data_IF_760894861093
#
_entry.id   IF_760894861093
#
_cell.length_a   1.000
_cell.length_b   1.000
_cell.length_c   1.000
_cell.angle_alpha   90.00
_cell.angle_beta   90.00
_cell.angle_gamma   90.00
#
_symmetry.space_group_name_H-M   'P 1'
#
loop_
_entity.id
_entity.type
_entity.pdbx_description
1 polymer ?
#
# COMPACT_ATOMS: atom_id res chain seq x y z
N UNK A 1 20.73 -8.98 8.63
CA UNK A 1 19.39 -8.48 7.39
C UNK A 1 18.50 -7.32 8.50
N UNK A 2 18.25 -6.49 7.34
CA UNK A 2 17.61 -4.79 8.06
C UNK A 2 16.36 -5.08 8.56
N UNK A 3 16.13 -5.21 9.39
CA UNK A 3 14.45 -4.98 9.90
C UNK A 3 13.60 -3.80 8.76
N UNK A 4 13.10 -3.87 7.78
CA UNK A 4 12.34 -2.97 6.87
C UNK A 4 11.25 -3.11 6.17
N UNK A 5 10.26 -2.16 6.18
CA UNK A 5 9.04 -1.98 5.39
C UNK A 5 9.28 -1.19 4.25
N UNK A 6 9.35 -1.49 2.90
CA UNK A 6 9.07 -0.47 2.26
C UNK A 6 7.87 0.00 1.66
N UNK A 7 7.09 1.45 1.57
CA UNK A 7 5.43 2.22 1.34
C UNK A 7 5.67 2.11 -0.04
N UNK A 8 4.39 1.55 -0.73
CA UNK A 8 3.80 2.59 -1.90
C UNK A 8 3.14 3.60 -1.35
N UNK A 9 3.21 4.65 -2.42
CA UNK A 9 2.30 6.13 -2.01
C UNK A 9 1.40 6.11 -1.97
N UNK A 10 -0.02 5.23 -2.06
CA UNK A 10 -0.87 4.62 -1.62
C UNK A 10 -1.82 5.14 -0.22
N UNK A 11 -0.61 3.96 0.59
CA UNK A 11 -0.74 4.02 1.54
C UNK A 11 -0.45 5.38 2.41
N UNK A 12 0.05 6.05 2.02
CA UNK A 12 1.09 7.60 2.72
C UNK A 12 -0.05 8.30 2.67
N UNK A 13 -0.75 8.31 1.03
CA UNK A 13 -1.70 8.77 0.45
C UNK A 13 -2.84 8.91 1.47
N UNK A 14 -3.40 7.58 1.75
CA UNK A 14 -4.80 7.27 2.44
C UNK A 14 -4.28 7.68 4.15
N UNK A 15 -3.34 7.64 4.97
CA UNK A 15 -3.00 8.27 6.09
C UNK A 15 -2.82 9.72 6.23
N UNK A 16 -2.36 10.10 4.81
CA UNK A 16 -2.65 11.91 5.16
C UNK A 16 -3.80 12.20 4.91
N UNK A 17 -4.63 11.65 4.13
CA UNK A 17 -6.42 12.19 3.71
C UNK A 17 -7.08 12.06 5.30
N UNK A 18 -6.77 10.97 5.60
CA UNK A 18 -7.13 10.28 7.09
C UNK A 18 -6.72 11.06 8.17
N UNK A 19 -6.02 11.65 8.18
CA UNK A 19 -5.45 12.81 9.27
C UNK A 19 -4.75 11.95 10.06
N UNK A 20 -4.71 10.81 9.67
CA UNK A 20 -4.05 9.80 10.61
C UNK A 20 -1.91 9.83 9.90
N UNK A 21 -1.74 10.45 9.45
CA UNK A 21 -0.04 10.27 9.28
C UNK A 21 0.30 10.16 10.23
N UNK A 22 0.28 11.04 11.54
CA UNK A 22 1.03 10.93 12.61
C UNK A 22 1.30 9.99 13.61
N UNK A 23 0.62 8.88 13.33
CA UNK A 23 0.95 7.40 13.84
C UNK A 23 2.12 6.51 13.46
N UNK A 24 3.01 7.01 12.07
CA UNK A 24 3.64 6.58 11.29
C UNK A 24 5.20 6.60 12.08
N UNK A 25 5.54 7.40 12.85
CA UNK A 25 7.04 7.71 13.74
C UNK A 25 6.68 6.93 15.27
N UNK A 26 5.82 6.51 15.37
CA UNK A 26 5.17 6.01 16.82
C UNK A 26 5.25 4.59 16.29
N UNK A 27 4.84 3.85 15.30
CA UNK A 27 4.63 2.57 14.39
C UNK A 27 6.07 2.08 13.93
N UNK A 28 7.41 3.12 13.33
CA UNK A 28 8.33 2.95 13.02
C UNK A 28 9.36 2.83 14.84
N UNK A 29 9.23 3.56 15.52
CA UNK A 29 9.50 3.31 16.94
C UNK A 29 9.12 1.93 17.60
N UNK A 30 7.84 1.29 17.49
CA UNK A 30 7.65 0.33 18.10
C UNK A 30 8.00 -0.76 17.32
N UNK A 31 8.30 -0.71 15.68
CA UNK A 31 8.60 -1.32 15.32
C UNK A 31 10.32 -1.97 15.08
N UNK A 32 10.82 -0.83 15.20
CA UNK A 32 12.40 -0.90 15.33
C UNK A 32 12.98 -1.55 14.45
N UNK A 33 12.44 -0.95 13.67
CA UNK A 33 13.13 -1.11 12.08
C UNK A 33 13.11 0.05 10.66
N UNK A 34 13.38 -0.27 9.79
CA UNK A 34 13.41 0.94 8.93
C UNK A 34 11.89 0.64 7.85
N UNK A 35 11.64 2.13 7.75
CA UNK A 35 10.51 2.59 7.05
C UNK A 35 11.28 3.36 6.07
N UNK A 36 11.16 2.44 4.63
CA UNK A 36 11.54 3.43 3.54
C UNK A 36 10.28 3.30 2.17
N UNK A 37 11.02 4.56 1.58
CA UNK A 37 9.99 4.80 -0.09
C UNK A 37 11.13 4.64 -1.01
N UNK A 38 10.33 4.60 -2.30
CA UNK A 38 11.51 4.42 -3.72
C UNK A 38 11.58 6.32 -3.74
N UNK A 39 12.46 6.81 -5.10
CA UNK A 39 12.28 7.76 -5.78
C UNK A 39 11.59 7.92 -6.53
N UNK A 40 10.78 7.26 -7.17
CA UNK A 40 9.27 7.12 -7.83
C UNK A 40 8.56 7.51 -6.95
N UNK A 41 8.21 7.19 -5.51
CA UNK A 41 6.98 6.57 -4.21
C UNK A 41 7.39 8.42 -4.04
N UNK A 42 8.56 8.90 -3.69
CA UNK A 42 8.50 10.31 -3.34
C UNK A 42 8.54 11.24 -4.24
N UNK A 43 8.90 11.10 -5.90
CA UNK A 43 8.16 11.80 -7.01
C UNK A 43 6.71 12.06 -6.45
N UNK A 44 6.24 10.69 -6.25
CA UNK A 44 4.57 10.99 -6.51
C UNK A 44 3.86 11.57 -5.04
N UNK A 45 5.00 11.52 -4.29
CA UNK A 45 3.84 11.85 -2.62
C UNK A 45 4.36 13.26 -2.56
N UNK A 46 5.77 13.87 -2.97
CA UNK A 46 6.26 15.31 -2.64
C UNK A 46 6.03 15.88 -4.02
N UNK A 47 7.25 15.84 -5.14
CA UNK A 47 7.32 16.45 -6.26
C UNK A 47 6.85 16.63 -6.97
N UNK A 48 5.89 15.87 -7.93
CA UNK A 48 4.28 16.10 -8.22
C UNK A 48 3.33 17.33 -7.55
N UNK A 49 2.78 16.53 -6.15
CA UNK A 49 1.96 17.43 -5.44
C UNK A 49 2.61 18.65 -4.12
N UNK A 50 3.86 19.36 -4.89
CA UNK A 50 4.18 20.44 -4.92
C UNK A 50 3.98 21.13 -5.32
N UNK A 51 3.93 20.86 -6.69
CA UNK A 51 2.99 22.11 -7.95
C UNK A 51 1.87 22.04 -7.57
N UNK A 52 1.06 21.40 -6.91
CA UNK A 52 -0.82 21.06 -7.06
C UNK A 52 -1.68 22.03 -6.41
N UNK A 53 -1.58 22.92 -5.86
CA UNK A 53 -2.38 24.08 -5.00
C UNK A 53 -3.02 23.34 -3.78
N UNK A 54 -3.60 22.70 -4.71
CA UNK A 54 -4.67 21.35 -3.64
C UNK A 54 -4.21 20.30 -2.53
N UNK A 55 -3.01 19.97 -3.37
CA UNK A 55 -2.08 19.09 -2.30
C UNK A 55 -0.78 19.31 -1.98
N UNK A 56 -0.32 20.54 -1.77
CA UNK A 56 0.84 21.68 -1.19
C UNK A 56 0.74 20.91 0.14
N UNK A 57 -0.03 20.76 0.29
CA UNK A 57 -0.16 21.09 2.13
C UNK A 57 0.36 18.89 2.49
N UNK A 58 -0.11 18.58 1.85
CA UNK A 58 0.04 16.93 2.29
C UNK A 58 1.08 17.00 1.50
N UNK A 59 1.83 17.66 0.80
CA UNK A 59 3.09 17.18 0.38
C UNK A 59 4.05 17.35 1.28
N UNK A 60 3.67 18.75 1.73
CA UNK A 60 4.68 19.14 3.02
C UNK A 60 4.61 18.18 4.49
N UNK A 61 3.40 17.98 4.73
CA UNK A 61 3.37 16.53 5.65
C UNK A 61 3.97 15.46 5.98
N UNK A 62 4.71 15.17 4.07
CA UNK A 62 5.28 13.45 3.62
C UNK A 62 6.51 14.43 4.05
N UNK A 63 6.86 15.62 3.30
CA UNK A 63 8.51 15.78 3.76
C UNK A 63 8.97 16.27 4.68
N UNK A 64 8.23 17.15 6.00
CA UNK A 64 8.01 16.56 7.17
C UNK A 64 8.79 14.80 7.47
N UNK A 65 7.97 14.39 7.42
CA UNK A 65 8.66 12.69 7.50
C UNK A 65 9.83 12.24 7.40
N UNK A 66 9.92 12.87 5.74
CA UNK A 66 11.60 12.29 5.49
C UNK A 66 12.27 13.07 6.14
N UNK A 67 12.34 14.53 6.13
CA UNK A 67 13.27 15.17 7.14
C UNK A 67 13.64 14.52 8.52
N UNK A 68 12.62 14.45 8.87
CA UNK A 68 12.92 13.76 10.46
C UNK A 68 13.33 11.91 10.40
N UNK A 69 13.24 11.70 9.66
CA UNK A 69 13.78 10.31 9.36
C UNK A 69 13.17 9.24 10.08
N UNK A 70 11.69 9.74 9.56
CA UNK A 70 10.64 8.68 9.87
C UNK A 70 10.14 8.05 8.60
N UNK A 71 10.42 8.61 7.56
CA UNK A 71 10.86 7.68 6.06
C UNK A 71 12.00 7.71 5.62
N UNK A 72 12.57 6.94 5.13
CA UNK A 72 14.27 7.44 4.39
C UNK A 72 13.65 6.66 2.98
N UNK A 73 14.08 7.85 2.09
CA UNK A 73 14.39 7.05 0.45
C UNK A 73 15.47 5.86 -0.03
N UNK A 74 15.22 5.23 -0.08
CA UNK A 74 15.97 4.00 -0.85
C UNK A 74 16.43 4.13 -2.27
N UNK A 75 17.34 4.45 -2.54
CA UNK A 75 17.84 5.21 -3.65
C UNK A 75 19.18 3.90 -4.50
N UNK A 76 18.85 2.66 -3.95
CA UNK A 76 19.22 1.58 -4.78
C UNK A 76 18.26 0.62 -5.63
N UNK A 77 17.55 1.54 -6.41
CA UNK A 77 16.61 0.82 -6.84
C UNK A 77 17.49 0.06 -7.95
N UNK A 78 16.70 -1.51 -8.35
CA UNK A 78 17.59 -2.10 -9.47
C UNK A 78 16.29 -2.01 -10.72
N UNK A 79 16.48 -1.13 -11.47
CA UNK A 79 15.89 -0.64 -12.23
C UNK A 79 15.82 -1.62 -13.35
N UNK A 80 16.57 -2.60 -13.88
CA UNK A 80 16.70 -3.57 -14.79
C UNK A 80 15.59 -4.89 -14.00
N UNK A 81 15.62 -5.04 -12.76
CA UNK A 81 14.47 -5.66 -12.46
C UNK A 81 13.27 -5.25 -12.48
N UNK A 82 13.06 -4.02 -12.02
CA UNK A 82 11.80 -3.09 -11.97
C UNK A 82 11.13 -3.58 -12.97
N UNK A 83 11.89 -2.92 -14.26
CA UNK A 83 11.31 -3.14 -15.73
C UNK A 83 11.59 -4.43 -16.13
N UNK A 84 11.71 -5.67 -15.71
CA UNK A 84 11.53 -6.93 -16.25
C UNK A 84 10.22 -7.34 -15.20
N UNK A 85 10.18 -6.99 -13.80
CA UNK A 85 8.67 -7.36 -13.56
C UNK A 85 7.71 -6.70 -13.70
N UNK A 86 7.64 -5.66 -14.16
CA UNK A 86 6.39 -4.72 -14.91
C UNK A 86 6.25 -5.63 -16.26
N UNK A 87 7.22 -5.65 -17.11
CA UNK A 87 6.99 -6.33 -18.45
C UNK A 87 6.11 -7.25 -18.43
N UNK A 88 6.90 -8.34 -17.05
CA UNK A 88 6.37 -9.47 -17.50
C UNK A 88 4.69 -9.40 -16.58
N UNK A 89 4.40 -8.58 -15.78
CA UNK A 89 3.21 -8.01 -15.22
C UNK A 89 2.45 -7.63 -16.01
N UNK A 90 2.53 -6.64 -17.17
CA UNK A 90 1.74 -5.44 -18.48
C UNK A 90 1.31 -6.76 -19.26
N UNK A 91 2.79 -7.56 -19.67
CA UNK A 91 2.91 -8.79 -20.93
C UNK A 91 1.54 -10.31 -20.71
N UNK A 92 1.14 -9.97 -19.50
CA UNK A 92 -0.07 -11.09 -18.77
C UNK A 92 -1.15 -11.19 -19.67
N UNK A 93 -1.62 -9.32 -19.51
CA UNK A 93 -2.83 -9.46 -19.73
C UNK A 93 -3.16 -8.53 -21.82
N UNK A 94 -4.02 -9.08 -22.29
CA UNK A 94 -3.99 -7.95 -23.80
C UNK A 94 -5.88 -8.08 -23.41
N UNK A 95 -6.12 -6.60 -24.37
CA UNK A 95 -6.87 -6.63 -24.51
C UNK A 95 -7.17 -6.16 -26.15
N UNK A 96 -7.92 -6.49 -27.22
CA UNK A 96 -7.58 -6.25 -28.34
C UNK A 96 -6.37 -6.35 -29.15
N UNK A 97 -5.37 -7.49 -29.33
CA UNK A 97 -4.20 -7.93 -29.31
C UNK A 97 -2.91 -6.94 -28.58
N UNK A 98 -3.85 -5.87 -28.04
CA UNK A 98 -2.58 -4.96 -27.10
C UNK A 98 -2.17 -5.27 -25.61
N UNK A 99 -1.04 -5.69 -25.18
CA UNK A 99 -1.24 -5.37 -23.57
C UNK A 99 -1.39 -4.29 -22.88
N UNK A 100 -1.74 -4.38 -21.89
CA UNK A 100 -2.25 -3.55 -21.13
C UNK A 100 -1.12 -3.12 -20.16
N UNK A 101 -1.06 -2.01 -19.54
CA UNK A 101 -0.34 -1.23 -18.36
C UNK A 101 -1.68 -0.86 -17.33
N UNK A 102 -0.92 -2.37 -16.85
CA UNK A 102 -1.78 -2.70 -15.42
C UNK A 102 -1.18 -2.44 -13.77
N UNK A 103 0.07 -2.46 -14.00
CA UNK A 103 1.11 -1.77 -13.02
C UNK A 103 1.82 -0.67 -13.29
N UNK A 104 1.86 0.16 -11.74
CA UNK A 104 2.56 1.35 -12.52
C UNK A 104 4.41 1.03 -11.73
N UNK A 105 4.84 2.24 -12.69
CA UNK A 105 6.48 2.15 -12.04
C UNK A 105 6.93 2.22 -10.47
N UNK A 106 6.13 3.00 -9.76
CA UNK A 106 6.24 3.28 -8.52
C UNK A 106 6.38 2.08 -7.63
N UNK A 107 5.10 1.45 -7.88
CA UNK A 107 4.39 0.37 -7.08
C UNK A 107 5.44 -0.92 -7.13
N UNK A 108 5.92 -0.62 -8.00
CA UNK A 108 6.84 -2.01 -8.76
C UNK A 108 8.70 -1.75 -8.13
N UNK A 109 8.59 -0.34 -8.01
CA UNK A 109 9.69 0.06 -7.35
C UNK A 109 10.05 -0.36 -5.74
N UNK A 110 8.83 -0.17 -5.61
CA UNK A 110 8.35 -0.52 -3.46
C UNK A 110 8.39 -2.20 -3.71
N UNK A 111 8.51 -2.89 -4.29
CA UNK A 111 7.65 -4.37 -4.31
C UNK A 111 9.07 -5.15 -4.87
N UNK A 112 9.84 -4.13 -5.72
CA UNK A 112 11.17 -5.24 -6.42
C UNK A 112 12.22 -4.48 -5.39
N UNK A 113 12.31 -3.62 -4.22
CA UNK A 113 13.27 -3.59 -3.23
C UNK A 113 12.82 -4.07 -2.16
N UNK A 114 11.52 -4.25 -1.51
CA UNK A 114 11.46 -5.10 -0.72
C UNK A 114 11.81 -6.73 -0.66
N UNK A 115 11.53 -7.04 -2.26
CA UNK A 115 12.42 -8.71 -2.12
C UNK A 115 13.92 -8.60 -2.38
N UNK A 116 14.49 -7.85 -3.25
CA UNK A 116 15.98 -7.65 -3.22
C UNK A 116 16.53 -7.62 -1.49
N UNK A 117 15.76 -6.30 -0.63
CA UNK A 117 16.27 -6.67 0.55
C UNK A 117 15.90 -7.64 1.71
N UNK A 118 15.26 -8.30 1.17
CA UNK A 118 14.46 -9.21 1.99
C UNK A 118 13.72 -8.82 3.15
N UNK A 119 12.65 -7.61 2.81
CA UNK A 119 12.38 -6.55 3.54
C UNK A 119 10.88 -7.69 4.73
N UNK A 120 10.65 -7.21 5.79
CA UNK A 120 9.69 -7.41 6.40
C UNK A 120 8.36 -7.59 5.90
N UNK A 121 7.83 -6.53 4.68
CA UNK A 121 6.82 -6.57 3.86
C UNK A 121 6.85 -5.07 3.30
N UNK A 122 5.95 -5.26 2.29
CA UNK A 122 5.46 -3.69 1.36
C UNK A 122 4.27 -3.40 2.10
N UNK A 123 4.13 -2.58 2.11
CA UNK A 123 2.84 -1.63 2.63
C UNK A 123 2.11 -0.83 1.32
N UNK A 124 1.25 -1.14 0.90
CA UNK A 124 0.74 -0.95 -0.33
C UNK A 124 -0.95 -1.25 -0.24
N UNK A 125 -1.78 -0.16 -1.02
CA UNK A 125 -3.43 -0.42 -1.12
C UNK A 125 -3.98 -0.66 -2.27
N UNK A 126 -3.05 -0.82 -3.14
CA UNK A 126 -3.32 -1.11 -4.49
C UNK A 126 -3.62 -2.18 -4.74
N UNK A 127 -4.67 -2.97 -5.19
CA UNK A 127 -5.94 -3.82 -5.03
C UNK A 127 -5.53 -4.80 -6.33
N UNK A 128 -4.62 -4.48 -7.64
CA UNK A 128 -4.43 -5.21 -8.68
C UNK A 128 -3.06 -5.82 -8.49
N UNK A 129 -2.35 -5.18 -8.42
CA UNK A 129 -0.54 -5.58 -7.52
C UNK A 129 -0.63 -6.53 -6.68
N UNK A 130 -1.95 -6.23 -5.48
CA UNK A 130 -1.55 -6.91 -4.73
C UNK A 130 -2.34 -8.57 -4.96
N UNK A 131 -3.32 -8.18 -5.63
CA UNK A 131 -4.28 -9.49 -6.03
C UNK A 131 -3.37 -10.19 -6.88
N UNK A 132 -2.30 -10.01 -7.95
CA UNK A 132 -1.30 -10.34 -8.81
C UNK A 132 -0.40 -11.08 -8.06
N UNK A 133 -0.35 -10.36 -6.90
CA UNK A 133 1.45 -11.00 -6.03
C UNK A 133 0.42 -12.45 -5.21
N UNK A 134 -1.01 -12.28 -4.37
CA UNK A 134 -1.42 -12.79 -3.27
C UNK A 134 -2.25 -14.06 -3.74
N UNK A 135 -2.57 -14.00 -4.96
CA UNK A 135 -4.30 -14.71 -5.20
C UNK A 135 -4.39 -14.16 -6.67
N UNK A 136 -3.69 -15.25 -7.84
CA UNK A 136 -3.55 -14.53 -9.30
C UNK A 136 -5.25 -15.29 -10.15
N UNK A 137 -5.31 -16.02 -9.34
CA UNK A 137 -7.08 -16.63 -10.07
C UNK A 137 -8.06 -15.65 -9.55
N UNK A 138 -7.90 -15.00 -8.80
CA UNK A 138 -8.79 -14.05 -8.31
C UNK A 138 -9.00 -12.45 -9.99
N UNK A 139 -7.46 -12.27 -10.27
CA UNK A 139 -6.93 -11.63 -11.20
C UNK A 139 -7.72 -11.59 -12.39
N UNK A 140 -8.02 -12.41 -12.90
CA UNK A 140 -8.44 -12.97 -13.89
C UNK A 140 -10.07 -12.30 -13.93
N UNK A 141 -11.09 -12.68 -12.74
CA UNK A 141 -12.32 -11.87 -12.51
C UNK A 141 -12.24 -10.43 -12.65
N UNK A 142 -11.11 -10.17 -11.70
CA UNK A 142 -11.53 -8.81 -11.41
C UNK A 142 -11.23 -7.72 -12.42
N UNK A 143 -10.67 -8.13 -13.55
CA UNK A 143 -10.36 -7.64 -14.98
C UNK A 143 -11.06 -7.76 -15.55
N UNK A 144 -11.92 -8.77 -15.93
CA UNK A 144 -12.95 -8.86 -16.77
C UNK A 144 -14.13 -7.96 -16.48
N UNK A 145 -14.40 -7.52 -14.91
CA UNK A 145 -15.52 -6.82 -14.29
C UNK A 145 -14.74 -5.43 -14.88
N UNK A 146 -13.75 -5.07 -14.54
CA UNK A 146 -13.50 -3.84 -14.49
C UNK A 146 -13.41 -3.18 -16.04
N UNK A 147 -12.87 -4.13 -16.96
CA UNK A 147 -12.79 -3.70 -18.43
C UNK A 147 -13.97 -4.20 -19.21
N UNK A 148 -14.82 -5.09 -18.56
CA UNK A 148 -15.84 -5.37 -19.68
C UNK A 148 -15.94 -5.55 -20.80
N UNK A 149 -14.83 -6.59 -21.01
CA UNK A 149 -14.23 -6.62 -22.59
C UNK A 149 -13.43 -8.16 -22.36
N UNK A 150 -13.45 -8.73 -23.38
CA UNK A 150 -13.21 -9.88 -23.94
C UNK A 150 -10.80 -9.85 -23.13
N UNK A 151 -10.67 -10.02 -21.82
CA UNK A 151 -9.21 -9.84 -21.37
C UNK A 151 -8.95 -11.64 -21.85
N UNK A 152 -8.09 -11.19 -22.53
CA UNK A 152 -7.06 -12.34 -22.82
C UNK A 152 -5.94 -12.62 -21.41
N UNK A 153 -5.88 -13.60 -20.86
CA UNK A 153 -5.11 -13.90 -19.70
C UNK A 153 -3.99 -15.15 -20.38
N UNK A 154 -2.59 -14.52 -20.22
CA UNK A 154 -1.62 -15.46 -20.01
C UNK A 154 -1.55 -15.87 -18.71
N UNK A 155 -1.89 -17.18 -18.56
CA UNK A 155 -1.37 -18.06 -17.35
C UNK A 155 0.37 -17.68 -16.90
N UNK A 156 0.57 -18.35 -17.77
CA UNK A 156 1.92 -19.15 -17.74
C UNK A 156 2.57 -17.47 -17.33
N UNK A 157 2.98 -16.63 -17.71
CA UNK A 157 3.25 -15.05 -17.24
C UNK A 157 2.98 -14.66 -15.88
N UNK A 158 1.67 -15.14 -15.98
CA UNK A 158 0.67 -14.55 -14.46
C UNK A 158 1.28 -15.46 -13.34
N UNK A 159 1.56 -16.79 -13.24
CA UNK A 159 2.20 -17.53 -12.62
C UNK A 159 3.69 -17.35 -12.61
N UNK A 160 4.41 -17.21 -14.03
CA UNK A 160 5.65 -16.66 -12.61
C UNK A 160 5.58 -15.44 -12.04
N UNK A 161 5.05 -14.28 -13.02
CA UNK A 161 5.04 -13.08 -12.12
C UNK A 161 4.99 -13.55 -10.39
N UNK A 162 3.79 -14.06 -10.13
CA UNK A 162 3.61 -14.42 -8.36
C UNK A 162 4.41 -15.36 -8.12
N UNK A 163 5.15 -16.29 -8.69
CA UNK A 163 5.98 -17.24 -8.20
C UNK A 163 7.06 -16.26 -8.12
N UNK A 164 7.46 -15.22 -8.60
CA UNK A 164 8.49 -14.45 -8.28
C UNK A 164 8.66 -13.52 -6.95
N UNK A 165 7.59 -13.30 -6.52
CA UNK A 165 6.95 -12.57 -5.21
C UNK A 165 6.17 -13.22 -4.46
N UNK A 166 6.13 -14.76 -4.38
CA UNK A 166 5.35 -15.35 -3.23
C UNK A 166 6.21 -14.94 -2.12
N UNK A 167 7.54 -14.85 -1.84
CA UNK A 167 8.02 -14.44 0.02
C UNK A 167 7.07 -13.28 0.16
N UNK A 168 6.82 -12.21 -0.80
CA UNK A 168 6.29 -11.05 0.10
C UNK A 168 5.45 -10.65 0.51
N UNK A 169 5.38 -10.12 1.55
CA UNK A 169 4.52 -9.90 3.05
C UNK A 169 3.33 -8.66 2.10
N UNK A 170 2.72 -8.65 2.20
CA UNK A 170 1.91 -7.12 1.85
C UNK A 170 1.15 -6.68 3.52
N UNK A 171 0.91 -5.41 3.66
CA UNK A 171 0.16 -5.02 4.62
C UNK A 171 -0.37 -3.96 3.50
N UNK A 172 -1.23 -3.30 4.52
CA UNK A 172 -2.06 -2.21 4.02
C UNK A 172 -2.59 -1.47 5.11
N UNK A 173 -2.74 0.24 4.43
CA UNK A 173 -2.87 1.17 5.23
C UNK A 173 -4.40 1.16 6.43
N UNK A 174 -5.14 0.34 6.19
CA UNK A 174 -6.14 0.10 6.83
C UNK A 174 -5.57 -0.83 7.83
N UNK A 175 -4.77 -1.63 7.93
CA UNK A 175 -3.90 -2.55 8.82
C UNK A 175 -3.11 -1.86 9.25
N UNK A 176 -2.33 -0.76 9.01
CA UNK A 176 -1.42 0.28 9.71
C UNK A 176 -2.05 1.11 11.13
N UNK A 177 -3.88 1.25 10.32
CA UNK A 177 -4.64 2.21 11.28
C UNK A 177 -5.41 0.91 12.17
N UNK A 178 -5.24 0.04 11.72
CA UNK A 178 -5.96 -1.28 12.88
C UNK A 178 -4.89 -1.78 14.10
N UNK A 179 -3.47 -1.10 13.40
CA UNK A 179 -2.43 -1.96 14.57
C UNK A 179 -2.41 -0.68 15.57
N UNK A 180 -2.30 0.29 14.80
CA UNK A 180 -2.50 2.16 15.80
C UNK A 180 -3.32 1.74 16.96
N UNK A 181 -4.55 1.27 16.23
CA UNK A 181 -6.07 1.06 17.69
C UNK A 181 -5.39 0.33 18.33
N UNK A 182 -4.47 -1.16 18.20
CA UNK A 182 -4.19 -2.24 19.07
C UNK A 182 -3.74 -1.23 20.11
N UNK A 183 -2.53 -1.08 19.71
CA UNK A 183 -1.69 0.15 20.22
C UNK A 183 -1.65 0.91 21.28
N UNK A 184 -3.57 1.58 21.02
CA UNK A 184 -3.67 2.85 21.94
C UNK A 184 -3.63 3.59 21.49
N UNK A 185 -2.45 3.82 20.05
CA UNK A 185 -2.51 5.42 19.77
C UNK A 185 -3.22 6.22 19.45
N UNK A 186 -4.81 5.96 19.00
CA UNK A 186 -5.81 6.28 19.13
C UNK A 186 -6.70 6.77 19.69
N UNK A 187 -6.82 6.40 21.67
CA UNK A 187 -7.20 6.27 22.07
C UNK A 187 -7.85 7.66 22.92
N UNK A 188 -6.62 8.68 22.47
CA UNK A 188 -6.79 10.22 22.73
C UNK A 188 -8.09 11.05 22.07
N UNK A 189 -8.57 10.25 21.26
CA UNK A 189 -10.01 10.50 20.06
C UNK A 189 -11.36 9.35 20.97
N UNK A 190 -11.02 9.19 22.00
CA UNK A 190 -11.88 7.76 22.15
C UNK A 190 -13.15 8.84 23.30
N UNK A 191 -14.59 8.35 22.36
CA UNK A 191 -15.70 9.24 23.32
C UNK A 191 -15.89 8.53 24.23
N UNK A 192 -16.16 9.63 25.62
CA UNK A 192 -16.73 9.27 26.93
C UNK A 192 -17.86 8.45 26.98
N UNK A 193 -18.45 7.91 26.31
CA UNK A 193 -19.68 7.30 25.87
C UNK A 193 -19.71 5.54 25.49
N UNK A 194 -20.88 4.75 25.84
CA UNK A 194 -20.93 3.53 25.94
C UNK A 194 -20.91 3.08 24.65
N UNK A 195 -19.82 2.33 24.13
CA UNK A 195 -19.19 1.84 23.23
C UNK A 195 -18.19 2.64 22.32
N UNK A 196 -17.72 3.42 22.63
CA UNK A 196 -16.77 4.56 22.60
C UNK A 196 -15.34 4.18 22.00
N UNK A 197 -15.06 2.50 22.68
CA UNK A 197 -13.95 1.73 21.24
C UNK A 197 -14.67 1.52 19.78
N UNK A 198 -15.91 0.97 19.69
CA UNK A 198 -16.22 0.29 18.83
C UNK A 198 -16.71 1.66 17.86
N UNK A 199 -17.00 2.79 18.33
CA UNK A 199 -17.30 4.05 17.55
C UNK A 199 -15.85 4.59 17.39
N UNK A 200 -14.87 4.68 17.90
CA UNK A 200 -13.37 4.86 17.46
C UNK A 200 -12.86 4.09 16.46
N UNK A 201 -12.84 2.53 16.27
CA UNK A 201 -12.59 1.72 15.19
C UNK A 201 -13.44 2.02 14.55
N UNK A 202 -14.36 1.95 14.24
CA UNK A 202 -15.82 1.84 13.07
C UNK A 202 -15.03 3.30 12.42
N UNK A 203 -14.90 4.35 12.79
CA UNK A 203 -14.57 6.05 12.42
C UNK A 203 -13.52 5.92 11.47
N UNK A 204 -12.03 4.93 12.22
CA UNK A 204 -10.50 5.23 11.84
C UNK A 204 -10.60 4.18 10.30
N UNK A 205 -11.28 3.18 10.60
CA UNK A 205 -11.11 1.92 9.60
C UNK A 205 -12.24 2.64 7.81
N UNK A 206 -13.24 3.27 9.10
CA UNK A 206 -13.68 3.92 7.17
C UNK A 206 -13.38 5.61 6.82
N UNK A 207 -12.63 5.96 7.63
CA UNK A 207 -11.68 6.79 7.41
C UNK A 207 -10.87 6.51 6.49
N UNK A 208 -9.96 5.48 6.61
CA UNK A 208 -8.60 4.85 5.44
C UNK A 208 -9.56 4.44 4.52
N UNK A 209 -10.95 3.62 4.16
CA UNK A 209 -11.72 3.21 3.28
C UNK A 209 -12.41 3.84 2.30
N UNK A 210 -12.57 5.30 2.84
CA UNK A 210 -12.41 6.21 1.99
C UNK A 210 -11.93 7.26 1.67
N UNK A 211 -10.62 7.01 2.00
CA UNK A 211 -9.38 7.70 1.33
C UNK A 211 -8.28 7.55 0.48
N UNK A 212 -8.47 5.89 -0.06
CA UNK A 212 -8.07 5.11 -0.36
C UNK A 212 -7.26 4.08 -0.29
N UNK A 213 -7.97 3.45 0.86
CA UNK A 213 -7.27 1.78 1.30
C UNK A 213 -8.40 1.21 0.45
N UNK A 214 -7.69 0.00 -0.50
CA UNK A 214 -8.75 -0.71 -0.73
C UNK A 214 -9.36 -2.04 -0.31
N UNK A 215 -10.43 -1.58 0.53
CA UNK A 215 -10.95 -3.32 1.27
C UNK A 215 -12.51 -2.94 1.10
N UNK A 216 -13.34 -4.17 1.50
CA UNK A 216 -14.59 -4.19 1.09
C UNK A 216 -15.26 -3.94 2.62
N UNK A 217 -16.53 -4.04 2.62
CA UNK A 217 -16.97 -3.39 4.36
C UNK A 217 -17.29 -4.62 5.05
N UNK A 218 -17.16 -6.26 3.87
CA UNK A 218 -17.02 -7.45 5.03
C UNK A 218 -15.50 -7.60 5.57
N UNK A 219 -14.74 -6.93 4.95
CA UNK A 219 -13.43 -6.80 5.39
C UNK A 219 -13.24 -5.89 6.59
N UNK A 220 -13.78 -4.91 6.87
CA UNK A 220 -13.88 -4.00 7.90
C UNK A 220 -14.49 -4.77 9.08
N UNK A 221 -15.65 -5.63 8.90
CA UNK A 221 -16.99 -6.49 9.62
C UNK A 221 -15.74 -7.07 10.71
N UNK A 222 -15.01 -8.21 9.65
CA UNK A 222 -14.01 -8.79 10.01
C UNK A 222 -12.93 -8.49 10.82
N UNK A 223 -12.03 -7.20 10.58
CA UNK A 223 -11.41 -6.62 11.37
C UNK A 223 -11.97 -6.24 12.82
N UNK A 224 -13.20 -5.45 12.94
CA UNK A 224 -14.05 -4.78 13.91
C UNK A 224 -14.23 -6.15 14.53
N UNK A 225 -14.57 -7.09 14.55
CA UNK A 225 -15.07 -8.52 14.94
C UNK A 225 -13.50 -9.17 15.75
N UNK A 226 -12.07 -8.86 15.21
CA UNK A 226 -11.03 -9.35 15.59
C UNK A 226 -10.54 -8.71 16.50
N UNK A 227 -10.75 -7.53 16.83
CA UNK A 227 -9.68 -5.91 17.59
C UNK A 227 -10.74 -5.70 18.47
N UNK A 228 -12.21 -5.88 18.69
CA UNK A 228 -13.15 -5.89 19.84
C UNK A 228 -13.13 -6.97 21.01
N UNK A 229 -12.72 -8.01 20.52
CA UNK A 229 -12.56 -9.32 21.15
C UNK A 229 -11.22 -9.10 22.45
#
# INVERSE_FOLDING_TARGET
MEKALFFDAGPIITLVMSRLIWILPKLKEKFGGKFYITPGVKTELVERPLGIKRFEFEALQVMKLIRDGTLEVYDKVPKSRVEQLQNLANSSFKIKNKNMDIIQTGEMEAVTCALQTNASAVVMDERTLRLLIENNKEMEKLLEIRFKKDVQVNKDKMNDFSNQLKNIKIVRSIELVAVAYKLGMLNHYMPKQRGGKTTLLDSVLWAAKYNGSAVTEQEIKEMKETLLK
#
